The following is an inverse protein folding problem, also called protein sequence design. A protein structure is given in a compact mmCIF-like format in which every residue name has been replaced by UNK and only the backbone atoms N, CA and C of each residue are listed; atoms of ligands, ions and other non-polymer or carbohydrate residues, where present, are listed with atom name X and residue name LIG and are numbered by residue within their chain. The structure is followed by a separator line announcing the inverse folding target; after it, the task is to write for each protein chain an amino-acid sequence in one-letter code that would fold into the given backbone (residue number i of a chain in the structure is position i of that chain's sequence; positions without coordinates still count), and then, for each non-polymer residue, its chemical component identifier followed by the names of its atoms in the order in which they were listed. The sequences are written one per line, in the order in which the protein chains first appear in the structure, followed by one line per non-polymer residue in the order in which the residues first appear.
data_IF_431964720636
#
_entry.id   IF_431964720636
#
_cell.length_a   1.000
_cell.length_b   1.000
_cell.length_c   1.000
_cell.angle_alpha   90.00
_cell.angle_beta   90.00
_cell.angle_gamma   90.00
#
_symmetry.space_group_name_H-M   'P 1'
#
loop_
_entity.id
_entity.type
_entity.pdbx_description
1 polymer ?
#
# COMPACT_ATOMS: atom_id res chain seq x y z
N UNK A 1 -19.96 -3.24 6.82
CA UNK A 1 -18.92 -2.62 6.54
C UNK A 1 -17.31 -3.47 5.52
N UNK A 2 -17.52 -3.01 4.50
CA UNK A 2 -16.37 -3.37 3.56
C UNK A 2 -15.31 -3.09 3.43
N UNK A 3 -13.98 -3.18 3.23
CA UNK A 3 -13.18 -2.38 3.13
C UNK A 3 -13.21 -1.13 1.99
N UNK A 4 -14.26 -0.97 1.45
CA UNK A 4 -14.24 0.36 -0.19
C UNK A 4 -15.39 0.95 0.89
N UNK A 5 -16.02 0.93 1.61
CA UNK A 5 -17.64 1.58 2.37
C UNK A 5 -16.82 2.52 2.45
N UNK A 6 -17.70 3.60 1.62
CA UNK A 6 -17.27 5.43 2.00
C UNK A 6 -18.75 6.21 3.09
N UNK A 7 -17.97 6.33 4.10
CA UNK A 7 -18.97 6.62 5.14
C UNK A 7 -19.01 7.92 5.88
N UNK A 8 -18.67 8.62 4.54
CA UNK A 8 -18.19 10.25 5.32
C UNK A 8 -18.59 10.97 4.14
N UNK A 9 -17.62 12.66 3.96
CA UNK A 9 -17.52 13.18 3.30
C UNK A 9 -16.17 13.37 3.27
N UNK A 10 -15.71 14.06 1.86
CA UNK A 10 -14.40 14.11 1.03
C UNK A 10 -13.44 15.27 1.83
N UNK A 11 -13.89 16.14 2.75
CA UNK A 11 -13.37 17.59 2.94
C UNK A 11 -13.45 17.60 4.83
N UNK A 12 -12.56 17.83 5.31
CA UNK A 12 -12.35 18.35 7.01
C UNK A 12 -13.46 19.69 7.12
N UNK A 13 -14.35 19.47 7.94
CA UNK A 13 -14.97 20.81 8.25
C UNK A 13 -14.41 21.86 9.31
N UNK A 14 -13.99 23.02 9.08
CA UNK A 14 -13.84 23.89 9.81
C UNK A 14 -14.45 25.18 9.83
N UNK A 15 -15.04 26.10 11.05
CA UNK A 15 -15.76 27.09 10.87
C UNK A 15 -14.76 27.96 10.41
N UNK A 16 -15.12 29.11 9.12
CA UNK A 16 -14.23 30.02 8.92
C UNK A 16 -14.04 31.01 9.40
N UNK A 17 -14.30 31.66 10.47
CA UNK A 17 -14.09 32.36 11.73
C UNK A 17 -13.02 31.89 12.74
N UNK A 18 -12.70 30.67 12.41
CA UNK A 18 -11.27 30.19 13.16
C UNK A 18 -10.00 29.93 12.08
N UNK A 19 -10.18 30.29 10.88
CA UNK A 19 -9.13 30.23 9.71
C UNK A 19 -8.48 31.67 10.09
N UNK A 20 -7.28 31.61 11.07
CA UNK A 20 -6.66 33.15 10.87
C UNK A 20 -5.93 33.47 9.13
N UNK A 21 -5.44 32.40 8.76
CA UNK A 21 -4.75 32.33 7.53
C UNK A 21 -4.57 31.38 6.67
N UNK A 22 -4.09 31.64 5.20
CA UNK A 22 -3.95 30.69 4.34
C UNK A 22 -2.40 30.99 3.94
N UNK A 23 -1.88 29.46 4.08
CA UNK A 23 -0.51 29.96 3.07
C UNK A 23 -0.37 28.77 2.32
N UNK A 24 0.19 29.63 1.24
CA UNK A 24 0.40 28.82 -0.13
C UNK A 24 1.52 28.37 -0.34
N UNK A 25 1.55 26.55 -0.62
CA UNK A 25 3.06 26.13 -0.62
C UNK A 25 3.25 25.55 -1.86
N UNK A 26 4.30 25.50 -2.09
CA UNK A 26 4.96 24.68 -2.98
C UNK A 26 6.19 23.65 -2.74
N UNK A 27 5.78 22.54 -2.03
CA UNK A 27 7.15 21.98 -1.54
C UNK A 27 6.66 20.37 -1.81
N UNK A 28 7.60 19.23 -2.31
CA UNK A 28 7.14 17.77 -2.53
C UNK A 28 7.18 17.34 -0.72
N UNK A 29 6.35 16.09 -1.12
CA UNK A 29 6.06 15.39 0.26
C UNK A 29 7.84 14.84 -0.01
N UNK A 30 7.98 14.28 2.00
CA UNK A 30 9.39 13.95 2.53
C UNK A 30 9.12 11.82 1.42
N UNK A 31 9.70 11.72 1.13
CA UNK A 31 9.37 10.34 0.49
C UNK A 31 10.95 9.40 0.96
N UNK A 32 10.73 8.06 1.30
CA UNK A 32 11.82 7.29 2.10
C UNK A 32 12.36 6.49 0.69
N UNK A 33 13.51 6.09 0.40
CA UNK A 33 14.00 4.97 -0.23
C UNK A 33 13.82 3.77 -0.28
N UNK A 34 13.23 3.37 -1.60
CA UNK A 34 12.90 1.48 -1.58
C UNK A 34 13.98 1.37 -0.82
N UNK A 35 13.70 0.04 -0.20
CA UNK A 35 14.77 -1.39 -0.13
C UNK A 35 14.15 -1.93 -0.64
N UNK A 36 15.22 -3.56 -1.63
CA UNK A 36 14.90 -4.60 -1.79
C UNK A 36 15.01 -5.03 -1.21
N UNK A 37 13.93 -6.14 -1.33
CA UNK A 37 14.23 -7.93 -0.34
C UNK A 37 15.21 -8.20 -0.70
N UNK A 38 15.81 -8.54 0.91
CA UNK A 38 17.40 -9.44 0.88
C UNK A 38 16.57 -10.83 0.90
N UNK A 39 17.51 -11.56 1.00
CA UNK A 39 17.50 -12.70 0.96
C UNK A 39 16.78 -13.66 2.67
N UNK A 40 16.85 -12.97 3.45
CA UNK A 40 16.07 -13.37 4.71
C UNK A 40 14.49 -12.67 4.45
N UNK A 41 14.04 -12.04 3.99
CA UNK A 41 12.78 -11.23 3.84
C UNK A 41 12.40 -12.28 2.73
N UNK A 42 13.01 -13.07 1.71
CA UNK A 42 12.31 -13.50 0.61
C UNK A 42 12.38 -14.93 0.85
N UNK A 43 12.63 -15.72 2.08
CA UNK A 43 12.48 -16.67 2.52
C UNK A 43 11.10 -16.65 3.56
N UNK A 44 11.50 -15.30 4.38
CA UNK A 44 10.71 -15.21 5.29
C UNK A 44 8.84 -15.22 4.25
N UNK A 45 8.96 -13.87 3.46
CA UNK A 45 7.61 -14.16 2.51
C UNK A 45 7.20 -15.53 1.62
N UNK A 46 8.25 -16.64 1.19
CA UNK A 46 8.01 -17.34 0.74
C UNK A 46 7.21 -17.81 2.08
N UNK A 47 7.55 -18.06 3.01
CA UNK A 47 6.88 -19.12 4.33
C UNK A 47 5.67 -18.73 4.32
N UNK A 48 5.18 -17.31 3.93
CA UNK A 48 3.98 -16.93 4.27
C UNK A 48 3.23 -17.00 3.16
N UNK A 49 3.24 -16.55 2.21
CA UNK A 49 2.30 -17.26 1.33
C UNK A 49 2.26 -18.80 0.61
N UNK A 50 3.17 -19.76 1.10
CA UNK A 50 2.56 -21.62 1.24
C UNK A 50 2.13 -21.60 2.48
N UNK A 51 1.96 -20.86 3.87
CA UNK A 51 1.25 -20.22 4.63
C UNK A 51 -0.49 -20.32 3.98
N UNK A 52 -0.61 -19.11 3.75
CA UNK A 52 -1.62 -18.63 2.86
C UNK A 52 -2.30 -19.52 1.91
N UNK A 53 -1.72 -20.08 1.56
CA UNK A 53 -2.00 -21.32 0.39
C UNK A 53 -2.36 -22.54 0.77
N UNK A 54 -1.75 -22.79 1.99
CA UNK A 54 -1.93 -24.16 2.48
C UNK A 54 -3.27 -23.55 3.04
N UNK A 55 -3.75 -22.36 3.84
CA UNK A 55 -4.89 -22.35 4.40
C UNK A 55 -6.19 -22.12 3.71
N UNK A 56 -6.00 -21.67 2.54
CA UNK A 56 -6.78 -21.83 1.46
C UNK A 56 -7.50 -23.37 0.50
N UNK A 57 -6.29 -24.00 0.71
CA UNK A 57 -6.41 -25.28 0.41
C UNK A 57 -7.27 -26.24 1.65
N UNK A 58 -7.03 -25.38 2.39
CA UNK A 58 -7.59 -26.38 3.69
C UNK A 58 -9.25 -25.84 4.01
N UNK A 59 -9.55 -25.00 3.24
CA UNK A 59 -10.67 -24.34 3.49
C UNK A 59 -11.15 -23.01 4.27
N UNK A 60 -9.77 -23.05 5.15
CA UNK A 60 -10.17 -21.84 6.21
C UNK A 60 -9.55 -20.58 5.90
N UNK A 61 -9.24 -20.43 4.84
CA UNK A 61 -9.26 -19.02 3.85
C UNK A 61 -10.18 -19.49 3.08
N UNK A 62 -10.86 -17.94 2.19
CA UNK A 62 -11.31 -18.15 0.56
C UNK A 62 -10.17 -17.69 -0.10
N UNK A 63 -10.20 -18.30 -1.54
CA UNK A 63 -8.92 -18.44 -2.75
C UNK A 63 -9.05 -16.56 -2.68
N UNK A 64 -10.23 -15.40 -2.32
CA UNK A 64 -9.65 -13.87 -2.20
C UNK A 64 -8.99 -13.42 -1.20
N UNK A 65 -8.64 -14.32 -0.34
CA UNK A 65 -8.22 -14.10 1.19
C UNK A 65 -8.79 -12.87 2.52
N UNK A 66 -9.04 -12.44 2.97
CA UNK A 66 -9.39 -11.42 3.95
C UNK A 66 -8.47 -10.42 3.64
N UNK A 67 -9.25 -8.95 3.76
CA UNK A 67 -8.15 -7.80 3.60
C UNK A 67 -6.72 -7.72 3.93
N UNK A 68 -6.29 -7.55 3.68
CA UNK A 68 -4.52 -7.63 3.70
C UNK A 68 -4.48 -6.45 4.46
N UNK A 69 -3.55 -6.20 5.53
CA UNK A 69 -3.10 -5.42 6.16
C UNK A 69 -1.76 -5.78 6.49
N UNK A 70 -0.81 -4.62 5.79
CA UNK A 70 0.42 -4.82 5.17
C UNK A 70 1.64 -3.75 5.80
N UNK A 71 2.29 -3.82 6.64
CA UNK A 71 3.56 -3.11 7.02
C UNK A 71 4.53 -2.08 6.23
N UNK A 72 4.93 -1.01 6.74
CA UNK A 72 6.31 -0.85 5.77
C UNK A 72 7.57 -1.99 5.68
N UNK A 73 8.68 -1.93 5.09
CA UNK A 73 10.18 -2.44 5.28
C UNK A 73 10.25 -3.81 4.44
N UNK A 74 11.66 -3.99 4.90
CA UNK A 74 11.92 -5.32 3.89
C UNK A 74 11.07 -6.12 3.63
N UNK A 75 10.55 -6.94 4.72
CA UNK A 75 9.43 -8.33 4.86
C UNK A 75 8.54 -7.95 4.31
N UNK A 76 8.01 -7.00 4.29
CA UNK A 76 6.51 -6.53 4.19
C UNK A 76 6.71 -6.20 2.40
N UNK A 77 7.75 -5.47 2.01
CA UNK A 77 7.72 -5.82 0.19
C UNK A 77 8.27 -6.86 -0.29
N UNK A 78 8.85 -7.93 0.23
CA UNK A 78 9.17 -9.28 0.55
C UNK A 78 7.64 -9.91 -0.07
N UNK A 79 6.67 -9.83 0.90
CA UNK A 79 5.64 -10.75 0.81
C UNK A 79 4.45 -10.22 -0.20
N UNK A 80 4.70 -8.76 -0.56
CA UNK A 80 3.79 -7.86 -1.49
C UNK A 80 4.03 -8.38 -2.63
N UNK A 81 5.48 -8.60 -3.13
CA UNK A 81 6.30 -9.12 -4.16
C UNK A 81 5.76 -10.51 -4.06
N UNK A 82 5.73 -11.36 -3.19
CA UNK A 82 5.74 -12.84 -3.42
C UNK A 82 3.99 -13.00 -3.73
N UNK A 83 3.17 -11.86 -3.09
CA UNK A 83 1.90 -11.85 -3.33
C UNK A 83 1.01 -11.19 -4.87
N UNK A 84 2.21 -10.59 -5.49
CA UNK A 84 2.19 -10.76 -7.00
C UNK A 84 2.53 -11.62 -7.80
N UNK A 85 3.55 -12.45 -7.27
CA UNK A 85 3.92 -13.63 -8.01
C UNK A 85 3.03 -15.00 -7.83
N UNK A 86 2.07 -14.81 -6.65
CA UNK A 86 1.13 -15.97 -6.77
C UNK A 86 0.48 -16.48 -7.57
N UNK A 87 -0.92 -16.97 -7.26
CA UNK A 87 -2.13 -17.26 -8.01
C UNK A 87 -2.84 -16.38 -7.22
N UNK A 88 -2.95 -15.95 -6.16
CA UNK A 88 -4.12 -15.04 -5.33
C UNK A 88 -4.59 -13.79 -6.49
N UNK A 89 -5.90 -13.89 -7.26
CA UNK A 89 -6.62 -12.82 -7.49
C UNK A 89 -7.73 -12.27 -6.66
N UNK A 90 -7.96 -11.19 -6.92
CA UNK A 90 -9.21 -10.30 -5.94
C UNK A 90 -8.89 -10.05 -4.69
N UNK A 91 -7.51 -9.86 -4.35
CA UNK A 91 -7.53 -9.52 -3.11
C UNK A 91 -8.21 -8.02 -2.97
N UNK A 92 -8.20 -7.75 -1.50
CA UNK A 92 -8.38 -6.36 -1.04
C UNK A 92 -7.41 -6.03 0.05
N UNK A 93 -7.00 -4.77 0.47
CA UNK A 93 -6.72 -4.15 1.28
C UNK A 93 -7.21 -3.41 2.42
N UNK A 94 -7.08 -3.54 3.78
CA UNK A 94 -7.17 -2.27 4.75
C UNK A 94 -6.29 -1.98 5.57
N UNK A 95 -5.72 -1.22 5.42
CA UNK A 95 -4.10 -0.93 5.89
C UNK A 95 -4.18 0.50 6.48
N UNK A 96 -2.70 0.83 7.18
CA UNK A 96 -2.32 2.08 7.33
C UNK A 96 -2.09 3.05 5.85
N UNK A 97 -1.24 2.55 5.24
CA UNK A 97 -0.26 2.96 4.30
C UNK A 97 -0.27 2.23 2.78
N UNK A 98 -0.18 2.69 1.62
CA UNK A 98 0.03 2.36 0.27
C UNK A 98 0.99 2.95 0.06
N UNK A 99 1.90 1.57 -0.11
CA UNK A 99 3.52 1.54 -0.85
C UNK A 99 3.90 0.78 -2.19
N UNK A 100 4.66 1.52 -2.73
CA UNK A 100 5.21 0.81 -3.90
C UNK A 100 4.59 -0.52 -4.62
N UNK A 101 4.66 -1.06 -3.65
CA UNK A 101 4.38 -2.53 -4.22
C UNK A 101 3.24 -2.83 -3.82
N UNK A 102 2.23 -2.34 -3.07
CA UNK A 102 0.77 -2.34 -3.14
C UNK A 102 -0.21 -1.56 -4.53
N UNK A 103 0.79 -0.78 -5.03
CA UNK A 103 0.68 -0.11 -6.44
C UNK A 103 0.47 -0.70 -6.82
N UNK A 104 1.86 -1.30 -7.35
CA UNK A 104 1.68 -2.69 -8.08
C UNK A 104 1.21 -3.69 -8.60
N UNK A 105 0.44 -4.01 -7.27
CA UNK A 105 -1.01 -4.85 -6.67
C UNK A 105 -2.14 -4.75 -7.30
N UNK A 106 -2.28 -3.35 -7.37
CA UNK A 106 -3.32 -2.86 -8.04
C UNK A 106 -3.59 -2.46 -9.32
N UNK A 107 -2.52 -2.18 -9.84
CA UNK A 107 -2.00 -2.08 -11.24
C UNK A 107 -1.74 -3.74 -12.15
N UNK A 108 -1.41 -4.65 -11.49
CA UNK A 108 -1.48 -5.83 -11.86
C UNK A 108 -3.20 -6.68 -12.06
N UNK A 109 -4.07 -5.83 -11.13
CA UNK A 109 -5.19 -6.32 -10.77
C UNK A 109 -5.05 -7.56 -10.06
N UNK A 110 -4.28 -7.97 -9.45
CA UNK A 110 -3.97 -8.69 -8.22
C UNK A 110 -4.61 -8.55 -7.12
N UNK A 111 -4.68 -7.10 -6.52
CA UNK A 111 -5.80 -5.65 -6.10
C UNK A 111 -6.46 -5.32 -6.57
N UNK A 112 -8.09 -5.31 -5.61
CA UNK A 112 -8.94 -4.87 -6.51
C UNK A 112 -9.53 -3.44 -5.69
N UNK A 113 -8.59 -3.30 -4.77
CA UNK A 113 -9.25 -1.94 -3.69
C UNK A 113 -7.95 -2.12 -2.72
N UNK A 114 -7.55 -0.91 -2.18
CA UNK A 114 -6.88 -0.35 -1.35
C UNK A 114 -7.63 0.45 -0.51
N UNK A 115 -7.96 -0.06 1.02
CA UNK A 115 -7.87 1.04 1.69
C UNK A 115 -7.04 1.82 2.97
N UNK A 116 -6.67 2.98 2.76
CA UNK A 116 -5.44 3.70 3.67
C UNK A 116 -5.78 5.10 4.03
N UNK A 117 -4.92 5.26 5.60
CA UNK A 117 -5.09 6.72 5.92
C UNK A 117 -3.91 7.28 4.65
N UNK A 118 -2.74 7.28 4.55
CA UNK A 118 -1.70 7.43 3.69
C UNK A 118 -1.09 6.81 2.85
N UNK A 119 -0.34 8.05 1.64
CA UNK A 119 0.49 7.39 0.93
C UNK A 119 2.12 7.35 1.81
N UNK A 120 3.01 6.34 1.46
CA UNK A 120 4.17 5.62 1.66
C UNK A 120 5.26 5.28 0.43
N UNK A 121 4.89 6.33 -0.49
CA UNK A 121 5.67 5.83 -1.81
C UNK A 121 6.98 6.27 -2.19
N UNK A 122 7.78 6.27 -2.96
CA UNK A 122 9.36 6.22 -3.12
C UNK A 122 9.19 6.91 -4.06
N UNK A 123 10.26 8.03 -4.52
CA UNK A 123 10.31 9.13 -5.26
C UNK A 123 10.93 8.15 -6.51
N UNK A 124 10.46 8.30 -8.03
CA UNK A 124 10.96 7.83 -9.25
C UNK A 124 12.23 9.56 -9.15
N UNK A 125 13.14 8.77 -9.79
CA UNK A 125 13.87 10.25 -10.02
C UNK A 125 13.78 10.40 -10.98
N UNK A 126 13.13 12.15 -11.09
CA UNK A 126 12.81 13.10 -12.24
C UNK A 126 13.64 13.46 -12.91
N UNK A 127 14.00 13.35 -14.44
CA UNK A 127 14.74 13.49 -15.21
C UNK A 127 14.78 15.48 -14.97
N UNK A 128 15.96 16.15 -14.87
CA UNK A 128 16.73 17.45 -15.23
C UNK A 128 15.15 18.05 -14.30
N UNK A 129 15.03 18.45 -13.15
CA UNK A 129 14.94 20.04 -12.70
C UNK A 129 15.94 20.48 -12.03
N UNK A 130 16.40 21.29 -13.37
CA UNK A 130 17.02 22.38 -13.03
C UNK A 130 16.74 23.21 -12.14
N UNK A 131 17.83 23.25 -11.26
CA UNK A 131 17.05 24.62 -9.97
C UNK A 131 17.37 26.07 -10.81
N UNK A 132 16.08 26.70 -11.02
CA UNK A 132 15.71 27.85 -10.84
C UNK A 132 16.32 28.93 -9.90
N UNK A 133 17.02 30.00 -10.10
CA UNK A 133 17.54 30.90 -9.36
C UNK A 133 16.56 31.26 -8.43
#
# INVERSE_FOLDING_TARGET
MRPGDRIGEQYLRCPPEKVVVVVETDAPDRNTGFTEPDEASTRIAGHQIEFLEHEVARGRFPAGLLPLQSGVGNVANAVLAGLSASGFEGLTAYTEVIQDGMLGLLKSGTLTLASATAFSLTRTPSPGRTTRP
#
